data_IF_066789126376
#
_entry.id   IF_066789126376
#
_cell.length_a   1.000
_cell.length_b   1.000
_cell.length_c   1.000
_cell.angle_alpha   90.00
_cell.angle_beta   90.00
_cell.angle_gamma   90.00
#
_symmetry.space_group_name_H-M   'P 1'
#
loop_
_entity.id
_entity.type
_entity.pdbx_description
1 polymer ?
#
# COMPACT_ATOMS: atom_id res chain seq x y z
N UNK A 1 -11.29 17.53 -10.69
CA UNK A 1 -11.33 18.81 -10.32
C UNK A 1 -12.74 19.38 -10.19
N UNK A 2 -13.32 20.16 -9.31
CA UNK A 2 -14.68 21.07 -9.70
C UNK A 2 -14.56 21.58 -10.72
N UNK A 3 -15.73 22.01 -11.49
CA UNK A 3 -16.57 22.62 -12.59
C UNK A 3 -16.23 24.23 -11.97
N UNK A 4 -16.02 24.99 -13.03
CA UNK A 4 -15.64 26.26 -12.74
C UNK A 4 -16.78 27.43 -13.90
N UNK A 5 -16.79 26.56 -14.70
CA UNK A 5 -17.96 27.31 -15.88
C UNK A 5 -18.61 25.86 -16.67
N UNK A 6 -20.04 26.16 -17.20
CA UNK A 6 -20.66 25.67 -18.33
C UNK A 6 -21.10 26.45 -18.91
N UNK A 7 -20.81 26.13 -20.28
CA UNK A 7 -21.56 26.88 -21.36
C UNK A 7 -21.89 26.06 -22.49
N UNK A 8 -22.95 26.47 -23.39
CA UNK A 8 -23.65 25.47 -24.42
C UNK A 8 -22.91 26.15 -25.57
N UNK A 9 -22.03 25.67 -26.34
CA UNK A 9 -21.00 25.98 -27.10
C UNK A 9 -22.28 25.72 -28.76
N UNK A 10 -23.46 24.86 -28.39
CA UNK A 10 -24.24 24.98 -29.72
C UNK A 10 -25.38 24.25 -28.43
N UNK A 11 -26.55 24.03 -29.71
CA UNK A 11 -27.95 23.17 -29.49
C UNK A 11 -27.28 21.91 -28.73
N UNK A 12 -26.25 21.11 -29.61
CA UNK A 12 -25.77 20.17 -29.29
C UNK A 12 -24.37 20.09 -28.50
N UNK A 13 -23.72 20.75 -27.79
CA UNK A 13 -22.57 21.02 -27.88
C UNK A 13 -22.33 21.80 -26.37
N UNK A 14 -22.05 21.04 -25.55
CA UNK A 14 -21.60 21.85 -23.82
C UNK A 14 -20.03 21.63 -23.85
N UNK A 15 -19.42 23.08 -22.98
CA UNK A 15 -18.25 22.95 -23.00
C UNK A 15 -18.32 23.38 -21.36
N UNK A 16 -17.14 22.50 -20.61
CA UNK A 16 -17.24 22.23 -19.28
C UNK A 16 -16.01 22.57 -18.91
N UNK A 17 -15.91 23.61 -18.15
CA UNK A 17 -14.43 24.58 -17.80
C UNK A 17 -14.23 23.82 -16.18
N UNK A 18 -13.02 23.17 -15.94
CA UNK A 18 -12.66 22.59 -14.39
C UNK A 18 -11.10 23.43 -14.20
N UNK A 19 -11.34 23.62 -12.42
CA UNK A 19 -10.16 24.18 -11.63
C UNK A 19 -9.10 23.59 -12.18
N UNK A 20 -8.19 24.74 -12.47
CA UNK A 20 -6.76 24.18 -12.74
C UNK A 20 -6.21 23.22 -11.25
N UNK A 21 -5.91 21.81 -11.68
CA UNK A 21 -5.25 20.49 -10.95
C UNK A 21 -3.61 21.03 -10.34
N UNK A 22 -3.58 20.74 -8.84
CA UNK A 22 -1.94 21.13 -8.65
C UNK A 22 -0.84 20.21 -9.84
N UNK A 23 -0.05 20.48 -9.32
CA UNK A 23 1.67 19.71 -10.10
C UNK A 23 1.26 18.25 -9.58
N UNK A 24 0.86 17.56 -11.14
CA UNK A 24 0.98 16.14 -10.63
C UNK A 24 1.38 15.22 -12.15
N UNK A 25 2.12 13.74 -12.12
CA UNK A 25 2.41 13.26 -12.77
C UNK A 25 0.97 13.04 -14.12
N UNK A 26 1.27 12.64 -15.17
CA UNK A 26 0.38 13.08 -16.27
C UNK A 26 -0.93 11.45 -16.44
N UNK A 27 0.26 10.73 -16.49
CA UNK A 27 -1.01 9.46 -16.00
C UNK A 27 -2.17 9.51 -15.09
N UNK A 28 -2.49 10.24 -14.07
CA UNK A 28 -3.30 10.81 -13.21
C UNK A 28 -4.54 11.75 -14.05
N UNK A 29 -4.10 12.23 -14.83
CA UNK A 29 -5.18 12.84 -15.95
C UNK A 29 -6.69 12.29 -16.06
N UNK A 30 -7.56 12.19 -15.86
CA UNK A 30 -8.77 11.93 -15.97
C UNK A 30 -9.85 12.15 -16.21
N UNK A 31 -10.80 11.86 -17.02
CA UNK A 31 -11.92 12.81 -17.25
C UNK A 31 -13.26 11.87 -17.37
N UNK A 32 -14.47 11.66 -17.13
CA UNK A 32 -15.26 10.71 -17.25
C UNK A 32 -16.47 11.58 -18.09
N UNK A 33 -17.27 11.13 -18.85
CA UNK A 33 -18.26 11.21 -20.12
C UNK A 33 -19.56 10.43 -19.26
N UNK A 34 -20.66 10.60 -19.19
CA UNK A 34 -21.69 9.87 -19.12
C UNK A 34 -22.65 10.15 -17.97
N UNK A 35 -23.90 9.15 -18.08
CA UNK A 35 -25.11 9.79 -17.02
C UNK A 35 -24.85 9.17 -16.12
N UNK A 36 -25.20 9.09 -14.55
CA UNK A 36 -24.42 8.77 -13.48
C UNK A 36 -25.62 9.41 -12.82
N UNK A 37 -25.91 8.63 -11.55
CA UNK A 37 -26.42 8.89 -10.08
C UNK A 37 -25.27 9.24 -9.49
N UNK A 38 -25.11 10.18 -7.83
CA UNK A 38 -24.60 10.08 -7.27
C UNK A 38 -24.82 10.01 -6.21
N UNK A 39 -23.87 9.82 -4.96
CA UNK A 39 -24.29 9.94 -3.79
C UNK A 39 -23.02 10.80 -2.36
N UNK A 40 -23.82 11.36 -1.83
CA UNK A 40 -22.50 12.65 -1.55
C UNK A 40 -22.04 12.94 -0.31
N UNK A 41 -21.12 12.83 0.72
CA UNK A 41 -21.01 12.83 2.02
C UNK A 41 -19.89 14.27 2.03
N UNK A 42 -19.99 15.17 2.66
CA UNK A 42 -18.69 16.19 3.39
C UNK A 42 -17.79 15.03 4.34
N UNK A 43 -16.41 15.28 4.26
CA UNK A 43 -15.47 14.80 5.29
C UNK A 43 -15.86 15.59 6.78
N UNK A 44 -15.10 15.16 7.44
CA UNK A 44 -15.54 15.26 8.68
C UNK A 44 -15.02 16.91 8.92
N UNK A 45 -14.21 17.07 8.59
CA UNK A 45 -13.55 18.81 8.82
C UNK A 45 -14.44 19.33 7.70
N UNK A 46 -15.57 19.34 7.00
CA UNK A 46 -16.26 19.69 6.11
C UNK A 46 -15.85 20.28 4.85
N UNK A 47 -14.11 19.83 4.74
CA UNK A 47 -13.68 20.75 3.86
C UNK A 47 -13.85 20.16 2.45
N UNK A 48 -13.82 18.57 2.12
CA UNK A 48 -14.26 17.75 0.76
C UNK A 48 -15.57 17.34 0.71
N UNK A 49 -15.79 17.22 -0.59
CA UNK A 49 -16.82 16.98 -0.90
C UNK A 49 -16.81 15.65 -1.32
N UNK A 50 -17.12 14.31 -0.50
CA UNK A 50 -16.71 13.22 -0.79
C UNK A 50 -17.90 12.68 -1.77
N UNK A 51 -18.24 12.05 -3.18
CA UNK A 51 -19.07 11.40 -3.69
C UNK A 51 -18.18 10.14 -4.20
N UNK A 52 -19.80 9.58 -4.52
CA UNK A 52 -19.25 8.38 -4.70
C UNK A 52 -20.88 8.01 -6.26
N UNK A 53 -19.93 7.54 -7.43
CA UNK A 53 -20.84 7.75 -8.67
C UNK A 53 -21.31 5.94 -8.89
N UNK A 54 -22.84 6.03 -9.56
CA UNK A 54 -23.25 4.61 -9.94
C UNK A 54 -23.73 5.17 -11.05
N UNK A 55 -24.43 3.63 -12.01
CA UNK A 55 -25.26 3.96 -12.96
C UNK A 55 -26.56 4.60 -12.63
N UNK A 56 -27.33 5.15 -13.25
CA UNK A 56 -28.65 5.63 -13.18
C UNK A 56 -29.58 4.86 -12.87
N UNK A 57 -30.42 4.97 -11.52
CA UNK A 57 -31.06 3.77 -10.53
C UNK A 57 -30.54 2.75 -9.43
N UNK A 58 -29.38 3.35 -9.30
CA UNK A 58 -28.11 2.51 -8.11
C UNK A 58 -27.71 3.00 -7.39
N UNK A 59 -27.93 4.26 -7.17
CA UNK A 59 -27.52 4.92 -5.91
C UNK A 59 -27.18 4.66 -4.48
N UNK A 60 -28.86 3.44 -4.76
CA UNK A 60 -28.53 2.91 -3.02
C UNK A 60 -27.19 2.34 -2.88
N UNK A 61 -26.78 1.28 -3.72
CA UNK A 61 -25.56 0.17 -3.74
C UNK A 61 -24.14 1.25 -3.75
N UNK A 62 -24.05 2.25 -3.80
CA UNK A 62 -22.59 3.10 -3.38
C UNK A 62 -22.45 3.84 -1.91
N UNK A 63 -23.85 3.92 -1.34
CA UNK A 63 -23.76 4.57 0.02
C UNK A 63 -22.88 3.73 1.27
N UNK A 64 -22.36 2.46 1.02
CA UNK A 64 -21.17 1.73 1.95
C UNK A 64 -19.99 1.77 0.84
N UNK A 65 -19.85 2.31 0.07
CA UNK A 65 -18.19 2.62 -0.77
C UNK A 65 -18.26 3.96 -0.06
N UNK A 66 -18.85 5.23 -0.36
CA UNK A 66 -19.29 6.19 -0.19
C UNK A 66 -18.98 6.81 1.58
N UNK A 67 -19.59 5.91 2.96
CA UNK A 67 -19.38 5.55 3.72
C UNK A 67 -17.78 4.95 4.37
N UNK A 68 -16.94 4.28 3.63
CA UNK A 68 -15.83 3.85 3.52
C UNK A 68 -14.65 5.39 3.22
N UNK A 69 -15.34 5.59 2.30
CA UNK A 69 -14.56 6.55 1.86
C UNK A 69 -14.05 8.17 2.48
N UNK A 70 -15.26 8.37 3.28
CA UNK A 70 -15.30 9.47 4.20
C UNK A 70 -14.51 8.96 5.31
N UNK A 71 -14.43 7.67 5.89
CA UNK A 71 -13.41 7.46 7.34
C UNK A 71 -12.20 7.45 6.34
N UNK A 72 -11.96 6.92 5.17
CA UNK A 72 -10.80 6.44 5.01
C UNK A 72 -9.86 7.85 4.62
N UNK A 73 -10.18 8.78 4.45
CA UNK A 73 -9.98 10.19 4.33
C UNK A 73 -9.87 10.82 4.98
N UNK A 74 -10.96 10.77 6.07
CA UNK A 74 -10.21 11.22 7.28
C UNK A 74 -9.26 10.86 8.27
N UNK A 75 -9.25 9.60 8.12
CA UNK A 75 -8.21 8.77 8.92
C UNK A 75 -6.99 8.74 8.12
N UNK A 76 -6.66 9.20 7.03
CA UNK A 76 -5.13 9.30 6.16
C UNK A 76 -5.05 10.90 6.50
N UNK A 77 -5.83 11.72 6.54
CA UNK A 77 -5.62 13.06 6.90
C UNK A 77 -4.92 13.74 8.77
N UNK A 78 -5.47 12.64 9.37
CA UNK A 78 -5.48 12.45 11.08
C UNK A 78 -4.13 12.09 10.93
N UNK A 79 -4.06 10.57 10.66
CA UNK A 79 -3.08 9.74 11.01
C UNK A 79 -1.92 10.45 10.20
N UNK A 80 -1.49 10.88 8.85
CA UNK A 80 -0.60 11.45 8.24
C UNK A 80 -0.24 12.97 8.82
N UNK A 81 -0.99 13.61 9.48
CA UNK A 81 -1.24 14.90 9.51
C UNK A 81 -1.36 16.23 8.44
N UNK A 82 -1.61 15.48 7.21
CA UNK A 82 -1.57 16.16 6.02
C UNK A 82 -2.87 16.26 5.76
N UNK A 83 -3.73 17.73 5.07
CA UNK A 83 -4.54 17.37 4.86
C UNK A 83 -4.97 17.22 3.48
N UNK A 84 -5.89 16.68 2.78
CA UNK A 84 -6.22 16.26 1.23
C UNK A 84 -6.31 17.43 0.55
N UNK A 85 -5.91 17.86 -0.48
CA UNK A 85 -5.35 18.86 -0.74
C UNK A 85 -6.21 19.77 -2.27
N UNK A 86 -7.34 18.03 -2.71
CA UNK A 86 -8.60 18.94 -3.15
C UNK A 86 -9.82 19.29 -2.59
N UNK A 87 -10.76 19.93 -3.15
CA UNK A 87 -11.98 20.49 -2.65
C UNK A 87 -12.54 19.32 -2.60
N UNK A 88 -13.05 18.25 -3.46
CA UNK A 88 -13.54 17.22 -3.79
C UNK A 88 -12.72 15.76 -4.43
N UNK A 89 -13.44 14.95 -3.42
CA UNK A 89 -12.64 13.36 -3.76
C UNK A 89 -13.80 12.57 -4.65
N UNK A 90 -14.10 12.38 -6.20
CA UNK A 90 -15.24 11.21 -6.82
C UNK A 90 -14.43 9.99 -6.57
N UNK A 91 -15.61 9.14 -6.94
CA UNK A 91 -15.19 7.91 -7.39
C UNK A 91 -15.96 7.24 -7.97
N UNK A 92 -15.87 6.98 -9.30
CA UNK A 92 -16.49 6.40 -10.28
C UNK A 92 -16.47 4.90 -10.44
N UNK A 93 -17.33 4.03 -10.12
CA UNK A 93 -18.60 2.83 -10.81
C UNK A 93 -18.18 2.51 -12.26
N UNK A 94 -17.29 2.01 -13.06
CA UNK A 94 -17.40 2.20 -14.35
C UNK A 94 -17.32 0.49 -14.58
N UNK A 95 -18.07 0.10 -15.75
CA UNK A 95 -18.43 -1.74 -15.83
C UNK A 95 -16.99 -2.10 -16.60
N UNK A 96 -16.61 -1.26 -17.90
CA UNK A 96 -15.45 -2.31 -18.61
C UNK A 96 -14.44 -0.70 -18.49
N UNK A 97 -13.65 -2.23 -17.59
CA UNK A 97 -11.89 -1.41 -17.37
C UNK A 97 -11.36 -2.85 -17.06
N UNK A 98 -10.10 -2.90 -17.97
CA UNK A 98 -8.87 -3.67 -17.65
C UNK A 98 -8.34 -3.72 -16.80
N UNK A 99 -8.59 -3.19 -15.70
CA UNK A 99 -8.00 -2.53 -14.38
C UNK A 99 -9.07 -3.29 -13.65
N UNK A 100 -8.61 -3.18 -11.68
CA UNK A 100 -9.76 -3.09 -10.95
C UNK A 100 -9.76 -1.61 -10.70
N UNK A 101 -9.11 -0.67 -10.40
CA UNK A 101 -8.82 0.68 -10.28
C UNK A 101 -7.80 0.91 -10.61
N UNK A 102 -7.93 2.50 -10.24
CA UNK A 102 -7.02 3.60 -10.68
C UNK A 102 -7.49 4.81 -10.00
N UNK A 103 -6.34 5.38 -9.69
CA UNK A 103 -6.11 6.24 -8.07
C UNK A 103 -6.57 7.51 -8.84
N UNK A 104 -6.65 7.97 -9.94
CA UNK A 104 -6.30 9.49 -10.59
C UNK A 104 -6.92 10.56 -9.73
N UNK A 105 -6.45 11.63 -9.45
CA UNK A 105 -6.64 12.58 -8.24
C UNK A 105 -7.39 12.96 -8.23
N UNK A 106 -8.33 12.88 -7.26
CA UNK A 106 -9.60 13.61 -7.04
C UNK A 106 -10.84 13.00 -7.73
N UNK A 107 -10.45 11.91 -8.82
CA UNK A 107 -11.54 11.23 -9.36
C UNK A 107 -11.30 9.86 -9.97
N UNK A 108 -11.59 8.84 -8.51
CA UNK A 108 -10.85 7.57 -8.81
C UNK A 108 -11.57 6.90 -9.40
N UNK A 109 -11.54 6.02 -10.09
CA UNK A 109 -12.28 5.08 -11.39
C UNK A 109 -12.11 3.80 -10.56
N UNK A 110 -13.14 2.95 -10.82
CA UNK A 110 -12.90 1.27 -10.21
C UNK A 110 -14.20 0.35 -10.84
N UNK A 111 -13.85 -0.60 -10.82
CA UNK A 111 -14.81 -1.27 -11.70
C UNK A 111 -16.17 -1.50 -10.56
N UNK A 112 -17.16 -1.32 -11.30
CA UNK A 112 -18.40 -1.30 -11.02
C UNK A 112 -18.75 -2.08 -9.56
N UNK A 113 -18.36 -3.89 -9.68
CA UNK A 113 -18.03 -4.78 -8.96
C UNK A 113 -17.67 -4.46 -7.91
N UNK A 114 -16.74 -3.62 -7.82
CA UNK A 114 -15.53 -3.18 -6.61
C UNK A 114 -16.61 -2.24 -5.73
N UNK A 115 -17.17 -1.25 -6.34
CA UNK A 115 -17.83 0.04 -5.83
C UNK A 115 -18.92 -0.06 -5.12
N UNK A 116 -19.71 -0.70 -6.16
CA UNK A 116 -21.33 -1.03 -5.47
C UNK A 116 -21.38 -2.14 -4.61
N UNK A 117 -22.34 -2.02 -4.11
CA UNK A 117 -22.78 -3.21 -2.84
C UNK A 117 -24.13 -2.94 -2.40
N UNK A 118 -24.98 -4.08 -2.35
CA UNK A 118 -26.45 -4.32 -2.16
C UNK A 118 -26.72 -5.37 -1.09
N UNK A 119 -27.07 -4.79 0.33
CA UNK A 119 -27.24 -5.61 1.27
C UNK A 119 -27.56 -7.12 1.39
N UNK A 120 -28.71 -7.38 0.83
CA UNK A 120 -29.19 -8.46 0.58
C UNK A 120 -29.11 -9.06 -1.00
N UNK A 121 -28.07 -8.89 -1.46
CA UNK A 121 -27.79 -9.83 -2.62
C UNK A 121 -26.45 -9.63 -2.87
N UNK A 122 -25.44 -8.92 -2.37
CA UNK A 122 -24.11 -9.06 -2.65
C UNK A 122 -23.27 -9.86 -1.21
N UNK A 123 -22.27 -10.62 -1.62
CA UNK A 123 -21.88 -11.04 -0.80
C UNK A 123 -21.39 -10.22 0.46
N UNK A 124 -20.46 -11.15 1.20
CA UNK A 124 -19.67 -10.66 1.92
C UNK A 124 -17.72 -10.80 1.85
N UNK A 125 -17.88 -11.13 1.02
CA UNK A 125 -16.70 -10.69 -0.21
C UNK A 125 -16.48 -9.69 -0.95
N UNK A 126 -17.77 -9.61 -1.48
CA UNK A 126 -18.19 -8.26 -2.07
C UNK A 126 -18.09 -7.36 -1.24
N UNK A 127 -18.46 -7.32 -0.13
CA UNK A 127 -18.40 -6.02 0.79
C UNK A 127 -16.91 -5.42 1.04
N UNK A 128 -16.55 -6.81 1.74
CA UNK A 128 -14.68 -6.89 1.88
C UNK A 128 -14.03 -6.05 0.87
N UNK A 129 -14.56 -6.71 -0.42
CA UNK A 129 -13.44 -5.81 -1.85
C UNK A 129 -13.88 -4.65 -1.74
N UNK A 130 -14.69 -4.32 -1.56
CA UNK A 130 -15.91 -2.57 -2.02
C UNK A 130 -14.68 -1.72 -1.08
N UNK A 131 -14.94 -2.30 0.52
CA UNK A 131 -14.20 -1.99 1.69
C UNK A 131 -12.71 -1.14 1.00
N UNK A 132 -11.61 -2.97 1.25
CA UNK A 132 -10.51 -2.63 0.79
C UNK A 132 -9.93 -1.44 -0.51
N UNK A 133 -10.85 -1.86 -1.70
CA UNK A 133 -10.43 -1.40 -2.96
C UNK A 133 -10.55 0.40 -2.59
N UNK A 134 -11.40 0.65 -1.95
CA UNK A 134 -11.91 2.17 -1.90
C UNK A 134 -10.61 2.42 -0.64
N UNK A 135 -9.91 1.96 0.27
CA UNK A 135 -9.30 2.59 1.02
C UNK A 135 -8.12 2.62 0.05
N UNK A 136 -7.70 1.43 -0.49
CA UNK A 136 -6.41 1.53 -1.50
C UNK A 136 -6.31 2.59 -2.15
N UNK A 137 -7.12 3.09 -3.46
CA UNK A 137 -7.25 3.83 -4.19
C UNK A 137 -6.90 5.66 -3.57
N UNK A 138 -7.86 5.68 -2.22
CA UNK A 138 -7.94 6.69 -1.47
C UNK A 138 -6.39 6.98 -0.64
N UNK A 139 -5.68 5.67 -0.45
CA UNK A 139 -4.30 5.58 0.08
C UNK A 139 -3.28 6.58 -0.92
N UNK A 140 -3.53 5.99 -2.51
CA UNK A 140 -2.82 6.37 -3.29
C UNK A 140 -2.83 8.06 -3.48
N UNK A 141 -3.84 8.67 -3.13
CA UNK A 141 -3.95 9.98 -2.78
C UNK A 141 -2.65 10.85 -2.17
N UNK A 142 -2.32 9.79 -0.96
CA UNK A 142 -1.29 10.63 -0.88
C UNK A 142 0.12 9.95 -1.08
N UNK A 143 0.19 8.59 -1.08
CA UNK A 143 1.35 7.90 -1.34
C UNK A 143 1.26 7.33 -3.35
N UNK A 144 1.76 8.21 -3.87
CA UNK A 144 1.52 8.35 -5.29
C UNK A 144 1.28 9.80 -6.03
N UNK A 145 0.17 9.65 -6.18
CA UNK A 145 -0.54 11.52 -6.00
C UNK A 145 0.22 12.79 -5.86
N UNK A 146 0.54 12.66 -4.70
CA UNK A 146 1.48 13.87 -3.62
C UNK A 146 3.30 13.42 -4.18
N UNK A 147 3.20 11.81 -4.04
CA UNK A 147 4.85 11.89 -4.21
C UNK A 147 5.30 10.80 -4.97
N UNK A 148 5.14 11.04 -6.55
CA UNK A 148 5.89 10.12 -7.18
C UNK A 148 7.11 10.44 -7.98
N UNK A 149 8.18 9.18 -8.08
CA UNK A 149 9.36 9.37 -9.10
C UNK A 149 8.97 8.44 -9.91
N UNK A 150 9.72 7.06 -10.04
CA UNK A 150 10.03 6.78 -11.45
C UNK A 150 9.19 5.08 -10.89
N UNK A 151 9.18 4.58 -12.37
CA UNK A 151 8.29 3.30 -12.40
C UNK A 151 9.65 1.76 -11.12
N UNK A 152 10.49 2.15 -11.56
CA UNK A 152 11.39 2.05 -10.43
C UNK A 152 11.45 1.44 -8.86
N UNK A 153 10.89 2.23 -8.63
CA UNK A 153 10.25 2.65 -6.82
C UNK A 153 8.53 2.51 -7.11
N UNK A 154 8.12 1.42 -8.21
CA UNK A 154 6.73 1.67 -7.86
C UNK A 154 5.99 1.23 -6.67
N UNK A 155 6.87 0.09 -5.93
CA UNK A 155 6.39 -0.30 -4.70
C UNK A 155 6.04 0.90 -3.86
N UNK A 156 6.88 1.93 -3.49
CA UNK A 156 5.85 2.98 -2.91
C UNK A 156 4.78 3.46 -2.80
N UNK A 157 3.91 3.21 -4.12
CA UNK A 157 2.84 3.36 -4.44
C UNK A 157 1.94 2.70 -3.93
N UNK A 158 1.88 1.60 -4.39
CA UNK A 158 1.25 0.12 -4.59
C UNK A 158 1.73 -0.80 -2.79
N UNK A 159 2.45 -0.88 -2.73
CA UNK A 159 3.19 -1.47 -1.47
C UNK A 159 2.57 -0.69 0.13
N UNK A 160 2.56 0.48 -0.15
CA UNK A 160 2.53 1.02 1.07
C UNK A 160 0.88 1.58 1.15
N UNK A 161 -0.11 1.57 -0.40
CA UNK A 161 -1.61 1.76 -0.48
C UNK A 161 -2.03 0.26 0.25
N UNK A 162 -1.61 -0.89 -0.26
CA UNK A 162 -1.76 -2.13 0.10
C UNK A 162 -1.69 -2.38 1.51
N UNK A 163 -0.21 -1.55 2.31
CA UNK A 163 -0.27 -1.55 3.76
C UNK A 163 -1.52 -0.84 4.78
N UNK A 164 -2.11 0.33 4.31
CA UNK A 164 -2.66 1.08 4.89
C UNK A 164 -4.45 0.91 4.04
N UNK A 165 -4.38 0.05 3.14
CA UNK A 165 -5.51 -0.94 2.73
C UNK A 165 -6.07 -2.05 4.26
N UNK A 166 -4.78 -3.07 4.40
CA UNK A 166 -5.55 -3.81 5.67
C UNK A 166 -5.23 -3.41 6.96
N UNK A 167 -4.50 -2.61 6.70
CA UNK A 167 -4.19 -1.80 8.60
C UNK A 167 -5.78 -0.66 9.01
N UNK A 168 -6.15 -0.10 7.86
CA UNK A 168 -7.58 0.57 8.02
C UNK A 168 -8.89 -0.26 7.91
N UNK A 169 -8.45 -1.19 7.02
CA UNK A 169 -9.54 -2.35 7.34
C UNK A 169 -9.77 -3.48 8.02
N UNK A 170 -8.69 -3.49 9.27
CA UNK A 170 -8.76 -4.18 10.53
C UNK A 170 -9.18 -2.77 11.42
N UNK A 171 -9.31 -2.29 11.71
CA UNK A 171 -9.92 -0.75 12.07
C UNK A 171 -11.04 -0.57 12.37
N UNK A 172 -11.79 -0.50 10.83
CA UNK A 172 -13.07 -0.08 10.51
C UNK A 172 -13.98 -1.17 10.22
N UNK A 173 -13.30 -2.56 10.15
CA UNK A 173 -14.17 -3.83 10.19
C UNK A 173 -13.49 -4.45 11.29
N UNK A 174 -12.97 -4.97 12.77
CA UNK A 174 -12.32 -5.70 13.33
C UNK A 174 -12.94 -6.80 13.31
N UNK A 175 -14.49 -7.53 13.27
CA UNK A 175 -15.30 -8.10 13.00
C UNK A 175 -14.58 -9.38 12.07
N UNK A 176 -13.83 -8.80 10.63
CA UNK A 176 -13.69 -9.68 9.72
C UNK A 176 -12.25 -10.31 9.99
N UNK A 177 -11.15 -9.76 10.90
CA UNK A 177 -10.75 -10.35 11.57
C UNK A 177 -9.25 -10.43 10.54
N UNK A 178 -9.25 -9.47 9.53
CA UNK A 178 -8.28 -9.12 8.48
C UNK A 178 -6.90 -9.11 8.25
N UNK A 179 -6.45 -8.62 9.47
CA UNK A 179 -5.05 -8.74 9.95
C UNK A 179 -4.93 -10.49 9.51
N UNK A 180 -5.97 -11.18 10.12
CA UNK A 180 -5.11 -13.15 9.71
C UNK A 180 -5.38 -13.31 8.28
N UNK A 181 -5.79 -12.68 7.46
CA UNK A 181 -6.14 -12.75 6.22
C UNK A 181 -4.91 -12.17 5.55
N UNK A 182 -4.60 -11.17 5.69
CA UNK A 182 -3.06 -10.66 5.48
C UNK A 182 -2.24 -11.05 5.37
N UNK A 183 -1.81 -12.15 6.98
CA UNK A 183 -1.03 -12.85 7.47
C UNK A 183 -1.07 -14.06 6.72
N UNK A 184 -1.92 -15.20 6.10
CA UNK A 184 -2.54 -15.85 5.41
C UNK A 184 -2.49 -15.92 3.83
N UNK A 185 -2.72 -14.68 3.56
CA UNK A 185 -3.03 -14.88 1.91
C UNK A 185 -1.64 -14.17 1.32
N UNK A 186 -1.67 -12.65 2.17
CA UNK A 186 -0.19 -11.97 1.25
C UNK A 186 0.86 -12.22 2.12
N UNK A 187 1.69 -12.51 3.03
CA UNK A 187 2.68 -12.64 3.45
C UNK A 187 2.94 -14.31 2.87
N UNK A 188 2.36 -14.96 3.18
CA UNK A 188 2.24 -16.49 2.55
C UNK A 188 2.59 -16.44 0.97
N UNK A 189 1.59 -16.00 0.36
CA UNK A 189 2.08 -15.58 -0.93
C UNK A 189 3.44 -15.04 -1.40
N UNK A 190 3.69 -13.60 -0.97
CA UNK A 190 5.37 -13.25 -1.01
C UNK A 190 6.37 -14.15 -1.03
N UNK A 191 5.93 -14.65 0.26
CA UNK A 191 7.03 -15.85 0.77
C UNK A 191 7.51 -17.21 -0.41
N UNK A 192 6.12 -17.04 -1.09
CA UNK A 192 6.30 -18.43 -1.99
C UNK A 192 6.59 -17.82 -3.31
N UNK A 193 6.26 -16.49 -3.89
CA UNK A 193 6.94 -16.25 -5.08
C UNK A 193 7.96 -15.80 -4.97
N UNK A 194 8.47 -14.94 -3.96
CA UNK A 194 9.69 -14.94 -3.65
C UNK A 194 10.77 -15.57 -3.25
N UNK A 195 10.34 -17.18 -3.20
CA UNK A 195 11.19 -18.20 -2.95
C UNK A 195 11.90 -18.98 -4.43
N UNK A 196 11.06 -18.21 -5.57
CA UNK A 196 11.55 -18.80 -7.09
C UNK A 196 12.76 -18.29 -7.62
N UNK A 197 13.57 -19.14 -8.26
CA UNK A 197 15.14 -18.24 -8.41
C UNK A 197 14.61 -17.17 -9.83
N UNK A 198 13.43 -16.87 -10.05
CA UNK A 198 12.61 -15.96 -11.22
C UNK A 198 12.39 -14.55 -10.33
N UNK A 199 12.57 -14.55 -9.02
CA UNK A 199 11.62 -13.41 -8.61
C UNK A 199 13.04 -12.24 -8.61
N UNK A 200 12.55 -11.25 -7.97
CA UNK A 200 13.20 -10.09 -8.35
C UNK A 200 13.30 -9.12 -7.48
N UNK A 201 14.04 -7.75 -7.01
CA UNK A 201 14.20 -7.17 -6.16
C UNK A 201 12.47 -5.90 -6.20
N UNK A 202 12.38 -5.38 -5.13
CA UNK A 202 10.94 -4.41 -4.89
C UNK A 202 11.37 -3.01 -5.65
N UNK A 203 12.73 -3.01 -4.53
CA UNK A 203 13.15 -1.82 -5.91
C UNK A 203 14.10 -2.22 -7.24
N UNK A 204 12.62 -2.27 -8.17
CA UNK A 204 13.43 -2.44 -9.72
C UNK A 204 14.62 -1.72 -10.31
N UNK A 205 15.41 -2.37 -10.75
CA UNK A 205 16.63 -1.55 -11.52
C UNK A 205 16.83 -1.42 -12.69
N UNK A 206 15.70 -1.71 -13.51
CA UNK A 206 15.22 -1.44 -14.97
C UNK A 206 14.03 -2.18 -15.24
N UNK A 207 13.29 -0.99 -16.24
CA UNK A 207 11.47 -1.62 -16.98
C UNK A 207 11.55 -1.93 -17.90
N UNK A 208 11.53 -3.00 -18.86
CA UNK A 208 11.03 -2.79 -20.20
C UNK A 208 9.75 -2.93 -20.25
N UNK A 209 8.81 -1.98 -20.93
CA UNK A 209 7.21 -1.98 -21.37
C UNK A 209 6.59 -3.34 -21.15
N UNK A 210 7.29 -4.26 -21.87
CA UNK A 210 7.24 -5.71 -21.85
C UNK A 210 7.16 -6.89 -21.15
N UNK A 211 7.40 -6.16 -19.96
CA UNK A 211 8.53 -7.07 -19.00
C UNK A 211 7.60 -6.59 -17.42
N UNK A 212 6.12 -6.05 -17.43
CA UNK A 212 5.70 -6.02 -16.05
C UNK A 212 4.81 -7.20 -16.48
N UNK A 213 5.32 -8.21 -16.36
CA UNK A 213 4.54 -9.75 -16.06
C UNK A 213 3.74 -9.23 -14.68
N UNK A 214 2.09 -9.87 -14.77
CA UNK A 214 1.37 -9.66 -14.03
C UNK A 214 1.75 -10.89 -12.76
N UNK A 215 2.40 -11.66 -12.99
CA UNK A 215 3.61 -11.97 -11.42
C UNK A 215 3.99 -11.29 -10.94
N UNK A 216 4.52 -10.23 -11.53
CA UNK A 216 5.67 -9.28 -11.01
C UNK A 216 4.82 -8.03 -10.51
N UNK A 217 3.60 -8.24 -11.08
CA UNK A 217 2.62 -7.15 -10.08
C UNK A 217 2.49 -7.70 -8.40
N UNK A 218 2.03 -9.05 -8.58
CA UNK A 218 1.51 -9.46 -7.10
C UNK A 218 2.79 -9.45 -5.77
N UNK A 219 4.53 -9.46 -6.53
CA UNK A 219 4.80 -9.82 -5.22
C UNK A 219 5.20 -7.91 -4.51
N UNK A 220 4.79 -7.23 -5.70
CA UNK A 220 4.91 -5.31 -5.40
C UNK A 220 3.66 -5.68 -3.90
N UNK A 221 2.67 -5.42 -4.42
CA UNK A 221 1.05 -5.92 -3.50
C UNK A 221 1.56 -6.81 -1.93
N UNK A 222 2.00 -8.16 -2.03
CA UNK A 222 2.45 -8.99 -1.38
C UNK A 222 3.53 -8.45 0.00
N UNK A 223 5.10 -8.24 -1.09
CA UNK A 223 6.05 -8.40 -0.36
C UNK A 223 6.28 -6.89 0.29
N UNK A 224 6.13 -5.81 -0.54
CA UNK A 224 5.79 -4.45 -0.04
C UNK A 224 5.47 -4.16 1.25
N UNK A 225 3.36 -4.12 1.50
CA UNK A 225 3.54 -4.15 2.36
C UNK A 225 3.85 -4.85 3.87
N UNK A 226 4.40 -6.25 3.54
CA UNK A 226 4.72 -7.16 4.39
C UNK A 226 6.27 -6.57 5.31
N UNK A 227 6.73 -5.92 4.69
CA UNK A 227 7.84 -4.79 4.91
C UNK A 227 7.42 -3.92 6.01
N UNK A 228 6.48 -2.77 4.71
CA UNK A 228 5.90 -1.99 5.52
C UNK A 228 5.62 -2.13 7.09
N UNK A 229 4.96 -3.31 7.03
CA UNK A 229 4.34 -3.72 8.16
C UNK A 229 5.69 -4.37 9.39
N UNK A 230 6.64 -4.71 8.73
CA UNK A 230 8.31 -4.78 9.55
C UNK A 230 8.48 -3.60 10.20
N UNK A 231 8.89 -2.57 8.94
CA UNK A 231 9.57 -1.54 9.74
C UNK A 231 8.72 -0.98 10.75
N UNK A 232 7.20 -0.68 10.69
CA UNK A 232 6.33 -0.20 11.84
C UNK A 232 6.06 -1.00 13.31
N UNK A 233 6.23 -2.20 12.74
CA UNK A 233 5.97 -2.89 14.17
C UNK A 233 7.98 -3.01 14.78
N UNK A 234 8.42 -2.51 14.13
CA UNK A 234 10.11 -2.56 14.49
C UNK A 234 10.49 -1.51 15.01
N UNK A 235 10.28 -0.35 14.38
CA UNK A 235 10.27 1.24 15.26
C UNK A 235 8.88 1.69 15.92
N UNK A 236 8.11 1.09 15.75
CA UNK A 236 7.25 1.59 16.21
C UNK A 236 6.10 2.71 15.88
N UNK A 237 4.77 2.33 16.08
CA UNK A 237 3.88 3.32 15.52
C UNK A 237 3.84 5.16 15.59
N UNK A 238 4.79 5.70 16.49
CA UNK A 238 5.38 7.19 16.56
C UNK A 238 6.00 7.32 15.55
N UNK A 239 7.04 6.42 15.52
CA UNK A 239 7.95 7.14 14.81
C UNK A 239 8.10 6.67 13.54
N UNK A 240 6.86 5.33 12.46
CA UNK A 240 6.61 5.31 12.08
C UNK A 240 5.85 6.22 11.13
N UNK A 241 4.47 7.00 12.08
CA UNK A 241 3.64 8.05 11.50
C UNK A 241 4.19 9.31 11.69
N UNK A 242 5.36 10.02 12.24
CA UNK A 242 5.96 10.89 11.83
C UNK A 242 6.99 11.00 11.26
N UNK A 243 8.00 9.86 10.85
CA UNK A 243 8.53 9.71 9.41
C UNK A 243 7.24 9.25 8.21
N UNK A 244 6.67 9.09 8.02
CA UNK A 244 5.56 9.39 7.10
C UNK A 244 4.96 10.84 6.91
N UNK A 245 5.31 11.07 7.94
CA UNK A 245 4.38 13.04 7.99
C UNK A 245 5.83 13.27 7.63
N UNK A 246 7.02 13.19 7.82
CA UNK A 246 8.00 14.01 7.50
C UNK A 246 8.30 14.02 6.04
N UNK A 247 8.30 12.68 5.50
CA UNK A 247 8.50 12.07 3.82
C UNK A 247 8.04 13.01 3.05
N UNK A 248 6.07 12.61 3.36
CA UNK A 248 5.52 13.34 2.38
C UNK A 248 5.18 15.00 2.97
N UNK A 249 5.17 15.21 3.63
CA UNK A 249 6.16 16.87 3.65
C UNK A 249 7.33 17.53 2.91
N UNK A 250 7.97 16.68 2.58
CA UNK A 250 9.07 17.24 1.99
C UNK A 250 8.98 16.55 0.51
N UNK A 251 8.63 16.15 -0.14
CA UNK A 251 7.94 15.38 -1.09
C UNK A 251 6.95 15.63 -1.76
N UNK A 252 5.94 16.33 -1.34
CA UNK A 252 4.66 16.47 -1.83
C UNK A 252 4.91 17.67 -3.06
N UNK A 253 4.10 17.16 -4.16
CA UNK A 253 3.85 18.01 -5.48
C UNK A 253 5.44 17.43 -5.99
N UNK A 254 6.28 16.57 -5.90
CA UNK A 254 7.73 16.14 -6.07
C UNK A 254 8.09 14.83 -6.17
N UNK A 255 9.28 14.36 -6.75
CA UNK A 255 9.56 12.83 -6.81
C UNK A 255 10.05 12.80 -5.39
N UNK A 256 9.73 11.16 -5.33
CA UNK A 256 10.70 10.68 -4.22
C UNK A 256 10.94 9.33 -4.40
N UNK A 257 12.05 8.69 -3.79
CA UNK A 257 12.72 7.43 -3.66
C UNK A 257 13.16 5.77 -2.50
N UNK A 258 12.94 5.14 -2.69
CA UNK A 258 13.08 4.16 -1.60
C UNK A 258 13.96 4.85 -0.46
N UNK A 259 15.18 5.09 -0.93
CA UNK A 259 16.10 5.77 0.56
C UNK A 259 15.37 7.06 1.09
N UNK A 260 14.34 7.89 0.25
CA UNK A 260 14.22 8.96 1.06
C UNK A 260 12.99 8.38 2.10
N UNK A 261 11.80 7.14 2.00
CA UNK A 261 11.57 7.17 2.74
C UNK A 261 12.20 6.72 4.12
N UNK A 262 13.25 5.98 3.82
CA UNK A 262 13.97 5.04 5.10
C UNK A 262 14.81 5.90 5.80
N UNK A 263 15.43 7.25 4.89
CA UNK A 263 16.24 8.18 5.62
C UNK A 263 15.09 9.02 6.67
N UNK A 264 13.42 9.05 5.95
CA UNK A 264 12.62 9.74 6.80
C UNK A 264 12.48 8.97 8.07
N UNK A 265 12.28 7.87 8.05
CA UNK A 265 12.20 6.51 9.12
C UNK A 265 13.80 7.04 10.44
N UNK A 266 14.77 7.42 10.06
CA UNK A 266 16.21 7.27 10.31
C UNK A 266 15.77 8.35 11.07
N UNK A 267 14.96 9.49 11.20
CA UNK A 267 15.15 10.60 11.36
C UNK A 267 14.08 10.70 13.11
N UNK A 268 13.54 9.80 13.25
CA UNK A 268 12.41 9.53 14.28
C UNK A 268 12.44 8.05 14.70
N UNK A 269 13.74 7.40 14.90
CA UNK A 269 13.69 5.91 14.65
C UNK A 269 14.87 6.06 15.69
N UNK A 270 14.84 5.69 16.65
CA UNK A 270 16.39 5.18 17.47
C UNK A 270 17.65 4.01 16.52
N UNK A 271 16.68 3.45 15.59
CA UNK A 271 17.06 2.39 14.92
C UNK A 271 17.45 2.78 13.43
N UNK A 272 18.43 2.60 12.87
CA UNK A 272 19.60 2.48 11.53
C UNK A 272 18.21 1.70 10.64
N UNK A 273 17.58 2.18 10.25
CA UNK A 273 16.23 1.56 9.51
C UNK A 273 16.66 1.20 7.94
N UNK A 274 17.06 2.37 7.46
CA UNK A 274 18.00 2.03 6.26
C UNK A 274 19.10 1.39 6.18
N UNK A 275 20.17 1.09 6.83
CA UNK A 275 20.88 -0.21 6.95
C UNK A 275 20.42 -1.12 6.97
N UNK A 276 19.18 -1.63 8.04
CA UNK A 276 18.58 -2.54 7.69
C UNK A 276 18.02 -3.04 6.69
N UNK A 277 17.44 -2.12 6.34
CA UNK A 277 16.07 -2.13 5.42
C UNK A 277 16.69 -2.11 4.19
N UNK A 278 17.59 -1.55 3.67
CA UNK A 278 18.24 -1.32 2.33
C UNK A 278 18.06 -2.56 1.37
N UNK A 279 18.76 -3.93 1.89
CA UNK A 279 19.00 -4.66 1.35
C UNK A 279 17.36 -6.12 1.09
N UNK A 280 16.54 -5.75 1.85
CA UNK A 280 14.97 -6.10 1.69
C UNK A 280 14.57 -5.63 0.83
N UNK A 281 14.63 -4.03 0.53
CA UNK A 281 13.99 -3.72 -1.02
C UNK A 281 15.01 -3.69 -2.65
N UNK A 282 16.58 -3.95 -2.30
CA UNK A 282 17.11 -4.02 -3.19
C UNK A 282 17.66 -5.12 -4.00
N UNK A 283 17.10 -6.41 -2.72
CA UNK A 283 17.49 -7.54 -3.12
C UNK A 283 16.15 -9.15 -3.07
N UNK A 284 16.05 -9.45 -4.20
CA UNK A 284 15.32 -10.55 -4.28
C UNK A 284 15.41 -11.95 -3.49
N UNK A 285 13.91 -12.67 -2.87
CA UNK A 285 14.21 -13.36 -2.34
C UNK A 285 14.24 -12.97 -0.71
N UNK A 286 14.05 -13.65 0.47
CA UNK A 286 14.32 -13.74 1.60
C UNK A 286 14.75 -14.64 2.19
N UNK A 287 15.18 -14.34 3.60
CA UNK A 287 15.95 -15.58 4.87
C UNK A 287 15.62 -16.47 5.49
N UNK A 288 15.83 -18.07 5.54
CA UNK A 288 14.92 -18.38 6.09
C UNK A 288 16.34 -18.39 7.46
N UNK A 289 15.64 -18.66 8.97
CA UNK A 289 16.55 -18.56 9.57
C UNK A 289 16.49 -20.30 10.46
N UNK A 290 17.74 -20.54 10.78
CA UNK A 290 17.57 -22.15 11.46
C UNK A 290 18.10 -21.83 12.54
N UNK A 291 17.77 -21.92 13.66
CA UNK A 291 18.20 -22.40 15.23
C UNK A 291 17.64 -23.38 15.43
N UNK A 292 19.33 -23.81 15.85
CA UNK A 292 19.85 -24.87 17.02
C UNK A 292 20.02 -24.95 17.90
N UNK A 293 19.61 -25.75 19.28
CA UNK A 293 20.20 -25.73 20.58
C UNK A 293 20.92 -26.45 20.67
N UNK A 294 22.22 -26.35 21.86
CA UNK A 294 23.14 -27.54 22.55
C UNK A 294 22.41 -27.18 23.40
N UNK A 295 22.09 -28.40 23.75
CA UNK A 295 21.44 -29.24 24.70
C UNK A 295 22.58 -29.42 25.83
N UNK A 296 24.05 -29.19 25.90
CA UNK A 296 24.74 -29.32 26.58
C UNK A 296 25.09 -28.16 27.53
N UNK A 297 25.25 -27.22 26.37
CA UNK A 297 25.22 -25.69 27.06
C UNK A 297 24.28 -24.56 26.99
N UNK A 298 23.24 -25.08 27.06
CA UNK A 298 22.43 -24.01 26.69
C UNK A 298 22.41 -22.71 25.86
N UNK A 299 23.11 -23.21 24.76
CA UNK A 299 23.22 -22.05 24.11
C UNK A 299 22.45 -21.89 22.64
N UNK A 300 21.82 -20.83 22.15
CA UNK A 300 21.40 -20.98 20.52
C UNK A 300 21.94 -20.95 19.64
N UNK A 301 22.35 -21.74 18.37
CA UNK A 301 22.96 -21.18 17.19
C UNK A 301 22.00 -20.47 16.24
N UNK A 302 22.11 -19.76 16.16
CA UNK A 302 21.16 -18.69 14.85
C UNK A 302 22.35 -18.54 13.74
N UNK A 303 21.51 -19.25 13.13
CA UNK A 303 22.23 -19.14 11.41
C UNK A 303 21.04 -18.75 10.35
N UNK A 304 21.66 -17.77 9.36
CA UNK A 304 20.02 -17.16 8.36
C UNK A 304 21.53 -17.60 6.89
N UNK A 305 20.49 -18.49 6.02
CA UNK A 305 20.60 -18.72 4.97
C UNK A 305 19.39 -18.21 3.54
N UNK A 306 19.42 -17.96 2.57
CA UNK A 306 18.28 -17.63 1.49
C UNK A 306 17.29 -18.60 1.80
N UNK A 307 16.37 -18.24 1.59
CA UNK A 307 15.33 -19.47 1.32
C UNK A 307 15.13 -19.41 -0.24
N UNK A 308 14.82 -20.49 -1.05
CA UNK A 308 14.78 -21.25 -2.59
C UNK A 308 13.66 -22.04 -2.28
N UNK A 309 12.76 -22.50 -3.29
CA UNK A 309 12.14 -23.82 -3.79
C UNK A 309 13.34 -24.72 -4.70
N UNK A 310 13.37 -25.67 -4.20
CA UNK A 310 14.36 -26.75 -5.08
C UNK A 310 15.47 -26.11 -4.83
N UNK A 311 15.77 -25.23 -4.01
CA UNK A 311 17.44 -25.30 -4.25
C UNK A 311 18.36 -26.53 -3.73
N UNK A 312 19.19 -27.07 -4.56
CA UNK A 312 20.39 -28.13 -4.80
C UNK A 312 20.76 -27.58 -3.37
N UNK A 313 21.74 -28.83 -2.72
CA UNK A 313 22.73 -27.72 -1.24
C UNK A 313 23.62 -27.55 -1.41
N UNK A 314 24.29 -27.34 -2.74
CA UNK A 314 25.66 -26.75 -3.08
C UNK A 314 25.00 -25.65 -4.02
N UNK A 315 24.53 -24.87 -3.85
CA UNK A 315 24.59 -23.56 -4.29
C UNK A 315 24.71 -22.62 -3.45
N UNK A 316 25.92 -22.57 -3.24
CA UNK A 316 26.80 -21.63 -2.49
C UNK A 316 26.35 -20.17 -2.77
N UNK A 317 25.76 -19.39 -2.03
CA UNK A 317 25.59 -18.03 -2.16
C UNK A 317 26.85 -16.97 -2.83
N UNK A 318 27.03 -16.64 -4.05
CA UNK A 318 27.66 -16.19 -4.15
C UNK A 318 28.07 -14.56 -3.94
N UNK A 319 27.25 -14.27 -3.30
CA UNK A 319 27.38 -12.83 -2.71
C UNK A 319 27.53 -13.09 -1.07
N UNK A 320 28.52 -12.44 -0.41
CA UNK A 320 28.68 -12.19 0.78
C UNK A 320 28.36 -11.41 2.22
N UNK A 321 27.03 -10.68 1.57
CA UNK A 321 26.28 -9.99 1.95
C UNK A 321 25.10 -10.55 2.83
N UNK A 322 24.76 -10.64 4.34
CA UNK A 322 23.34 -11.77 4.66
C UNK A 322 22.46 -10.24 4.99
N UNK A 323 21.06 -10.60 5.07
CA UNK A 323 19.95 -9.86 5.37
C UNK A 323 20.39 -9.20 6.93
N UNK A 324 19.80 -8.09 7.08
CA UNK A 324 20.14 -7.38 8.40
C UNK A 324 18.31 -7.80 8.81
N UNK A 325 18.11 -8.84 10.05
CA UNK A 325 16.70 -8.79 10.34
C UNK A 325 16.60 -8.53 11.91
N UNK A 326 15.58 -7.76 11.82
CA UNK A 326 14.80 -7.35 13.05
C UNK A 326 14.10 -8.78 13.61
N UNK A 327 14.63 -9.76 14.75
CA UNK A 327 14.20 -11.08 15.11
C UNK A 327 13.33 -10.81 16.42
N UNK A 328 12.43 -10.39 16.33
CA UNK A 328 11.23 -10.70 17.70
C UNK A 328 11.60 -11.92 18.47
N UNK A 329 11.52 -12.46 19.21
CA UNK A 329 11.48 -13.53 20.32
C UNK A 329 10.80 -13.54 21.39
N UNK A 330 10.43 -14.52 22.32
CA UNK A 330 9.76 -14.88 23.88
C UNK A 330 10.50 -16.29 23.72
N UNK A 331 10.56 -16.59 25.52
CA UNK A 331 11.30 -17.92 25.92
C UNK A 331 10.30 -17.75 26.85
N UNK A 332 9.85 -19.73 27.07
CA UNK A 332 9.21 -20.13 27.96
C UNK A 332 9.56 -19.29 29.51
N UNK A 333 10.82 -18.93 30.16
CA UNK A 333 11.41 -18.65 31.16
C UNK A 333 10.96 -16.90 31.67
N UNK A 334 10.53 -15.92 29.93
CA UNK A 334 10.10 -14.72 29.99
C UNK A 334 9.40 -14.26 28.86
N UNK A 335 8.07 -14.69 29.10
CA UNK A 335 7.06 -13.76 28.15
C UNK A 335 7.19 -12.29 27.56
N UNK A 336 7.91 -11.56 27.74
CA UNK A 336 8.14 -10.74 27.53
C UNK A 336 8.90 -10.50 25.84
N UNK A 337 8.37 -9.63 24.61
CA UNK A 337 8.87 -9.90 23.74
C UNK A 337 10.32 -8.99 24.14
N UNK A 338 11.58 -10.07 23.14
CA UNK A 338 13.19 -9.23 22.97
C UNK A 338 12.79 -9.04 21.54
N UNK A 339 13.58 -7.90 21.16
CA UNK A 339 14.34 -7.70 19.69
C UNK A 339 15.59 -7.54 19.50
N UNK A 340 16.23 -8.59 18.33
CA UNK A 340 18.16 -8.14 18.21
C UNK A 340 17.96 -8.20 16.65
N UNK A 341 18.82 -7.60 16.03
CA UNK A 341 19.04 -7.31 14.70
C UNK A 341 20.31 -8.15 14.62
N UNK A 342 19.52 -9.50 13.73
CA UNK A 342 20.71 -10.35 13.05
C UNK A 342 21.26 -10.08 11.94
N UNK A 343 23.07 -9.82 12.24
CA UNK A 343 23.88 -9.61 11.26
C UNK A 343 24.32 -10.34 9.70
N UNK A 344 24.40 -11.86 10.83
CA UNK A 344 25.43 -13.18 9.31
C UNK A 344 25.13 -14.32 10.26
N UNK A 345 25.70 -14.11 11.73
CA UNK A 345 25.81 -15.30 12.68
C UNK A 345 25.38 -14.76 14.34
N UNK A 346 24.72 -15.15 15.03
CA UNK A 346 24.48 -14.45 16.39
C UNK A 346 24.83 -15.92 17.60
N UNK A 347 26.11 -15.74 17.56
CA UNK A 347 26.68 -17.02 18.48
C UNK A 347 26.33 -16.40 20.21
N UNK A 348 24.62 -16.25 20.58
CA UNK A 348 24.44 -16.58 21.80
C UNK A 348 24.46 -17.32 22.87
#
# INVERSE_FOLDING_TARGET
MPVLNQENVSENEKKTVFAKIPNMSSYLVCIVVGDFDFVERKSIDENVNVRVYSPVGRKAEALFALDVAVHALDYFSKYLGIDFPLPKMDIVGVRDMGIVGMENWGLILQHEAATLFHKSKSSTVTRQRVATLVIHEIAHQYFGDLTTNWWTDIWLKEGIAEFFERSLTTILFPEWKFELLTLQNTHSNALFIDSFKSSYALKIPYLNQSEMDPVLGNLIYDKGPSLVRMIQKWIGDEAFRKGLNFYLNNHQYSNAETDDMLDSFDRFSDKNVKNVMNRWFKVEGYPMIKISQNKKCKKLSIKQMRFRLNACENEEEINNEAWKIPVKYITDANSKTKCIVMKRKIRK
#
